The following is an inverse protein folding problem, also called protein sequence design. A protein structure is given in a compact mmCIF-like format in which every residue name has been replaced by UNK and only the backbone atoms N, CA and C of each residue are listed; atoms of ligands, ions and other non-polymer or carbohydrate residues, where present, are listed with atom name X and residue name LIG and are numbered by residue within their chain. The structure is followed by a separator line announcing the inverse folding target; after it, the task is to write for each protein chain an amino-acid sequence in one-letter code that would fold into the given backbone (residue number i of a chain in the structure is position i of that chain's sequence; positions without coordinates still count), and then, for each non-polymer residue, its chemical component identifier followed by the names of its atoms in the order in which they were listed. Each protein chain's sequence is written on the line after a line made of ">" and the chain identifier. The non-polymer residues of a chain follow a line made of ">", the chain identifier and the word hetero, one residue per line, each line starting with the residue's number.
data_IF_896825189249
#
_entry.id   IF_896825189249
#
_cell.length_a   1.000
_cell.length_b   1.000
_cell.length_c   1.000
_cell.angle_alpha   90.00
_cell.angle_beta   90.00
_cell.angle_gamma   90.00
#
_symmetry.space_group_name_H-M   'P 1'
#
loop_
_entity.id
_entity.type
_entity.pdbx_description
1 polymer ?
#
# COMPACT_ATOMS: atom_id res chain seq x y z
N UNK A 1 -9.68 13.60 5.98
CA UNK A 1 -8.78 12.25 5.82
C UNK A 1 -7.69 12.61 6.11
N UNK A 2 -6.86 11.94 6.80
CA UNK A 2 -5.24 12.35 7.37
C UNK A 2 -4.51 12.49 5.42
N UNK A 3 -3.86 13.61 5.36
CA UNK A 3 -2.62 13.23 4.46
C UNK A 3 -1.74 11.83 4.04
N UNK A 4 -1.66 11.43 5.50
CA UNK A 4 -0.70 10.50 5.46
C UNK A 4 -1.64 9.69 4.79
N UNK A 5 -2.59 9.51 5.18
CA UNK A 5 -3.08 7.51 4.61
C UNK A 5 -3.13 7.91 3.23
N UNK A 6 -3.74 9.06 2.47
CA UNK A 6 -4.16 9.12 1.12
C UNK A 6 -2.56 9.14 0.14
N UNK A 7 -1.05 9.90 0.83
CA UNK A 7 0.35 9.17 0.46
C UNK A 7 0.23 7.95 0.40
N UNK A 8 0.09 7.04 1.58
CA UNK A 8 0.03 5.65 1.25
C UNK A 8 -0.73 4.82 0.46
N UNK A 9 -1.89 5.31 0.42
CA UNK A 9 -2.89 4.63 -1.04
C UNK A 9 -1.77 4.90 -2.31
N UNK A 10 -1.89 6.06 -2.49
CA UNK A 10 -0.88 6.05 -3.86
C UNK A 10 0.41 5.45 -3.92
N UNK A 11 1.41 5.27 -3.16
CA UNK A 11 2.85 4.80 -2.60
C UNK A 11 2.35 3.32 -2.75
N UNK A 12 1.27 2.62 -2.66
CA UNK A 12 1.06 0.92 -2.35
C UNK A 12 0.80 0.74 -4.34
N UNK A 13 -0.46 1.91 -4.48
CA UNK A 13 -1.05 1.47 -5.52
C UNK A 13 0.45 1.67 -7.01
N UNK A 14 1.00 2.89 -6.81
CA UNK A 14 2.33 2.87 -7.59
C UNK A 14 3.40 1.55 -7.51
N UNK A 15 3.63 1.07 -6.47
CA UNK A 15 4.43 0.02 -6.55
C UNK A 15 3.60 -1.23 -6.68
N UNK A 16 2.55 -1.78 -6.56
CA UNK A 16 1.72 -2.79 -7.39
C UNK A 16 2.04 -2.58 -8.90
N UNK A 17 1.43 -1.72 -9.29
CA UNK A 17 1.86 -1.17 -11.22
C UNK A 17 2.74 -1.46 -11.11
N UNK A 18 3.77 -0.93 -10.84
CA UNK A 18 5.33 -0.79 -10.76
C UNK A 18 6.04 -2.80 -10.86
N UNK A 19 5.48 -3.40 -9.65
CA UNK A 19 5.56 -4.73 -9.69
C UNK A 19 5.06 -5.78 -11.27
N UNK A 20 4.22 -5.48 -11.40
CA UNK A 20 3.21 -5.64 -12.21
C UNK A 20 2.66 -7.24 -12.52
N UNK A 21 2.47 -7.27 -10.79
CA UNK A 21 2.69 -8.90 -10.48
C UNK A 21 1.78 -9.32 -9.03
N UNK A 22 1.01 -10.40 -9.13
CA UNK A 22 -0.39 -10.59 -8.23
C UNK A 22 -1.52 -9.50 -8.33
N UNK A 23 -1.93 -9.33 -7.03
CA UNK A 23 -2.90 -9.01 -6.31
C UNK A 23 -2.58 -7.28 -5.92
N UNK A 24 -3.37 -6.38 -6.13
CA UNK A 24 -3.36 -4.69 -5.38
C UNK A 24 -3.76 -5.45 -4.32
N UNK A 25 -2.62 -4.54 -3.63
CA UNK A 25 -3.00 -4.54 -1.86
C UNK A 25 -3.91 -2.92 -1.81
N UNK A 26 -4.72 -3.22 -0.53
CA UNK A 26 -5.04 -2.18 -0.07
C UNK A 26 -4.60 -1.67 1.15
N UNK A 27 -4.51 -0.05 1.78
CA UNK A 27 -3.78 0.37 3.00
C UNK A 27 -5.32 0.08 3.65
N UNK A 28 -5.26 -0.25 4.78
CA UNK A 28 -5.95 -0.32 6.11
C UNK A 28 -5.52 0.71 6.94
N UNK A 29 -4.46 0.94 7.57
CA UNK A 29 -4.19 2.06 8.27
C UNK A 29 -2.90 2.51 8.01
N UNK A 30 -2.21 3.80 9.12
CA UNK A 30 -0.97 3.89 8.63
C UNK A 30 -0.87 4.56 9.86
N UNK A 31 0.50 4.09 10.45
CA UNK A 31 0.75 4.81 11.92
C UNK A 31 2.40 4.93 11.54
N UNK A 32 3.28 5.23 13.08
CA UNK A 32 4.49 5.76 13.09
C UNK A 32 4.81 7.04 11.92
N UNK A 33 3.80 7.96 11.69
CA UNK A 33 3.97 8.94 10.53
C UNK A 33 5.16 9.65 10.92
N UNK A 34 6.35 9.79 10.60
CA UNK A 34 7.20 10.97 10.59
C UNK A 34 7.65 11.85 9.39
N UNK A 35 7.73 12.93 9.63
CA UNK A 35 8.46 14.05 8.62
C UNK A 35 9.51 14.79 9.09
N UNK A 36 10.73 14.37 9.98
CA UNK A 36 11.79 15.35 10.52
C UNK A 36 12.71 15.23 9.13
N UNK A 37 13.07 13.77 8.83
CA UNK A 37 14.01 14.18 7.25
C UNK A 37 13.03 13.65 6.37
N UNK A 38 12.05 13.99 5.72
CA UNK A 38 11.50 13.76 4.54
C UNK A 38 9.96 13.23 5.21
N UNK A 39 9.92 11.64 4.45
CA UNK A 39 8.49 10.84 5.22
C UNK A 39 8.68 9.24 5.67
N UNK A 40 8.34 9.09 7.04
CA UNK A 40 8.45 7.68 7.20
C UNK A 40 7.09 7.14 7.51
N UNK A 41 6.48 6.33 7.28
CA UNK A 41 5.42 5.90 8.09
C UNK A 41 5.71 4.32 7.64
N UNK A 42 4.68 3.90 8.65
CA UNK A 42 3.89 2.29 8.59
C UNK A 42 2.90 2.31 8.02
N UNK A 43 2.45 1.57 7.27
CA UNK A 43 1.32 0.60 6.67
C UNK A 43 0.98 -0.21 6.66
N UNK A 44 -0.24 -0.62 7.12
CA UNK A 44 -1.04 -2.06 6.96
C UNK A 44 -1.97 -2.04 5.94
N UNK A 45 -1.63 -3.23 5.09
CA UNK A 45 -2.37 -3.34 4.26
C UNK A 45 -2.89 -5.04 4.00
N UNK A 46 -3.79 -5.04 3.21
CA UNK A 46 -3.93 -6.37 2.70
C UNK A 46 -4.13 -6.65 1.35
N UNK A 47 -3.90 -8.02 0.74
CA UNK A 47 -4.18 -8.34 -0.60
C UNK A 47 -5.90 -8.24 -1.00
N UNK A 48 -6.02 -8.12 -2.36
CA UNK A 48 -7.25 -7.58 -3.15
C UNK A 48 -7.81 -8.98 -3.86
N UNK A 49 -8.78 -8.84 -4.01
CA UNK A 49 -9.30 -9.88 -5.08
C UNK A 49 -9.30 -9.47 -6.42
N UNK A 50 -8.63 -7.99 -6.82
CA UNK A 50 -7.77 -7.80 -8.11
C UNK A 50 -6.67 -7.63 -8.59
N UNK A 51 -6.81 -8.21 -9.51
CA UNK A 51 -5.05 -8.72 -10.52
C UNK A 51 -4.64 -7.12 -11.01
N UNK A 52 -3.52 -6.88 -10.67
CA UNK A 52 -2.49 -5.93 -10.82
C UNK A 52 -2.47 -5.75 -12.65
N UNK A 53 -2.70 -7.00 -13.08
CA UNK A 53 -2.96 -6.82 -14.97
C UNK A 53 -4.29 -6.32 -15.09
N UNK A 54 -4.90 -6.23 -14.61
CA UNK A 54 -6.70 -5.80 -14.65
C UNK A 54 -6.84 -4.36 -14.94
N UNK A 55 -5.60 -3.29 -15.25
CA UNK A 55 -5.44 -1.94 -15.61
C UNK A 55 -6.23 -1.03 -14.82
N UNK A 56 -7.18 -1.57 -13.61
CA UNK A 56 -7.74 -0.62 -12.69
C UNK A 56 -7.62 0.70 -12.30
N UNK A 57 -8.43 1.65 -11.61
CA UNK A 57 -7.44 2.84 -11.05
C UNK A 57 -7.71 2.64 -9.49
N UNK A 58 -7.04 3.71 -9.03
CA UNK A 58 -6.84 3.73 -7.24
C UNK A 58 -8.40 4.09 -6.56
N UNK A 59 -9.26 4.38 -7.32
CA UNK A 59 -10.46 4.76 -6.54
C UNK A 59 -11.20 3.32 -7.23
N UNK A 60 -11.20 2.34 -7.88
CA UNK A 60 -11.36 1.26 -8.06
C UNK A 60 -10.77 0.13 -7.37
N UNK A 61 -9.62 -0.33 -7.05
CA UNK A 61 -9.28 -0.69 -5.90
C UNK A 61 -9.14 -0.29 -4.48
N UNK A 62 -10.25 1.19 -4.26
CA UNK A 62 -10.61 0.97 -2.90
C UNK A 62 -12.26 1.14 -2.88
N UNK A 63 -12.63 0.42 -3.95
CA UNK A 63 -14.08 0.55 -4.39
C UNK A 63 -14.82 -0.95 -3.79
N UNK A 64 -16.45 -1.16 -3.90
CA UNK A 64 -16.31 -2.46 -3.62
C UNK A 64 -16.29 -3.85 -4.66
N UNK A 65 -15.57 -3.15 -5.47
CA UNK A 65 -15.12 -4.04 -6.84
C UNK A 65 -14.33 -4.99 -6.14
N UNK A 66 -13.27 -4.65 -5.54
CA UNK A 66 -11.48 -5.31 -4.99
C UNK A 66 -11.65 -4.86 -3.51
N UNK A 67 -12.69 -6.49 -3.25
CA UNK A 67 -12.75 -6.87 -1.61
C UNK A 67 -11.32 -7.17 -0.87
N UNK A 68 -10.85 -6.51 0.37
CA UNK A 68 -9.77 -7.25 0.63
C UNK A 68 -10.07 -8.84 1.57
N UNK A 69 -8.66 -9.37 1.11
CA UNK A 69 -8.61 -10.73 1.34
C UNK A 69 -7.75 -11.27 2.30
N UNK A 70 -7.86 -12.26 3.09
CA UNK A 70 -6.91 -12.99 3.90
C UNK A 70 -6.84 -14.47 3.66
N UNK A 71 -6.73 -14.83 2.51
CA UNK A 71 -6.81 -16.07 2.35
C UNK A 71 -4.90 -16.10 1.75
N UNK A 72 -4.37 -15.40 1.81
CA UNK A 72 -2.83 -15.40 1.46
C UNK A 72 -2.18 -15.37 2.88
N UNK A 73 -2.28 -13.75 3.24
CA UNK A 73 -1.65 -12.72 4.42
C UNK A 73 -2.70 -12.60 5.08
N UNK A 74 -2.50 -12.70 6.40
CA UNK A 74 -3.21 -12.15 7.47
C UNK A 74 -3.09 -10.44 7.96
N UNK A 75 -1.84 -10.41 7.65
CA UNK A 75 -1.41 -9.24 7.70
C UNK A 75 -0.25 -8.71 6.45
N UNK A 76 0.12 -7.62 6.07
CA UNK A 76 1.25 -6.91 4.97
C UNK A 76 1.73 -5.84 6.11
N UNK A 77 2.51 -5.52 6.47
CA UNK A 77 2.97 -4.27 7.37
C UNK A 77 3.89 -3.99 6.00
N UNK A 78 4.11 -2.55 5.75
CA UNK A 78 5.21 -1.79 5.14
C UNK A 78 5.67 -0.75 5.24
N UNK A 79 6.94 -0.46 5.29
CA UNK A 79 7.76 0.42 6.08
C UNK A 79 8.08 1.48 4.78
N UNK A 80 7.32 2.95 4.61
CA UNK A 80 8.33 3.52 3.29
C UNK A 80 8.63 4.54 4.23
N UNK A 81 10.30 4.88 3.43
CA UNK A 81 10.76 5.83 3.74
C UNK A 81 11.24 6.72 2.85
N UNK A 82 11.44 8.03 2.60
CA UNK A 82 11.28 9.02 1.70
C UNK A 82 12.27 10.67 1.94
N UNK A 83 13.10 10.73 1.56
CA UNK A 83 13.89 11.89 2.18
C UNK A 83 13.10 13.18 1.43
N UNK A 84 13.72 14.33 1.63
CA UNK A 84 12.90 15.30 1.22
C UNK A 84 12.75 15.53 -0.44
N UNK A 85 13.22 14.71 -0.80
CA UNK A 85 13.14 15.28 -2.77
C UNK A 85 11.85 13.89 -3.09
N UNK A 86 11.27 14.14 -1.75
CA UNK A 86 10.11 12.35 -2.21
C UNK A 86 11.07 11.15 -3.04
N UNK A 87 12.28 11.01 -2.99
CA UNK A 87 13.24 9.58 -3.07
C UNK A 87 13.38 9.04 -2.08
N UNK A 88 13.37 7.42 -2.38
CA UNK A 88 13.43 6.36 -1.17
C UNK A 88 12.65 5.19 -1.81
N UNK A 89 12.64 4.11 -0.39
CA UNK A 89 12.04 2.98 -0.40
C UNK A 89 10.91 2.88 0.17
N UNK A 90 10.41 1.51 -0.20
CA UNK A 90 8.89 1.37 0.44
C UNK A 90 8.98 -0.50 0.33
N UNK A 91 9.47 -1.06 1.79
CA UNK A 91 9.76 -2.12 2.02
C UNK A 91 8.90 -2.91 3.05
N UNK A 92 7.84 -4.34 2.42
CA UNK A 92 6.68 -4.84 3.01
C UNK A 92 7.45 -5.85 3.63
N UNK A 93 6.74 -6.60 4.53
CA UNK A 93 6.36 -7.81 4.69
C UNK A 93 5.41 -8.77 5.22
N UNK A 94 5.32 -9.70 4.55
CA UNK A 94 3.63 -10.64 4.11
C UNK A 94 3.84 -11.84 5.70
N UNK A 95 3.11 -11.71 6.45
CA UNK A 95 2.54 -12.43 7.44
C UNK A 95 1.65 -13.75 6.93
N UNK A 96 1.94 -14.86 6.92
CA UNK A 96 1.05 -16.09 6.13
C UNK A 96 -0.15 -16.43 7.00
N UNK A 97 -1.41 -16.39 6.61
CA UNK A 97 -2.59 -17.36 7.52
C UNK A 97 -1.80 -18.65 7.86
#
# INVERSE_FOLDING_TARGET
>A
MSSALEEAKDYIYQSDLQSGKGYFRRVLDVSEVDRSEGLSLTIDALSTTCLVSSEISLEQVYSDMCLTTKVEYDEILCHLQLDHSKTGQMECTYYGA
#
